data_IF_203105752906
#
_entry.id   IF_203105752906
#
_cell.length_a   1.000
_cell.length_b   1.000
_cell.length_c   1.000
_cell.angle_alpha   90.00
_cell.angle_beta   90.00
_cell.angle_gamma   90.00
#
_symmetry.space_group_name_H-M   'P 1'
#
loop_
_entity.id
_entity.type
_entity.pdbx_description
1 polymer ?
#
# COMPACT_ATOMS: atom_id res chain seq x y z
N UNK A 1 11.54 13.68 26.13
CA UNK A 1 10.50 13.18 25.30
C UNK A 1 10.88 12.03 25.43
N UNK A 2 11.76 10.86 25.73
CA UNK A 2 12.01 9.39 26.11
C UNK A 2 11.24 9.07 26.97
N UNK A 3 11.20 9.84 28.29
CA UNK A 3 9.85 10.03 29.63
C UNK A 3 8.70 9.54 28.91
N UNK A 4 7.80 10.19 28.11
CA UNK A 4 6.71 10.13 27.75
C UNK A 4 6.14 8.69 26.96
N UNK A 5 7.16 8.43 26.43
CA UNK A 5 7.45 6.93 25.39
C UNK A 5 7.20 5.97 26.17
N UNK A 6 8.61 6.09 27.65
CA UNK A 6 8.55 4.98 29.07
C UNK A 6 6.98 5.08 29.36
N UNK A 7 6.56 6.23 30.29
CA UNK A 7 5.49 6.09 30.40
C UNK A 7 4.15 5.16 30.00
N UNK A 8 4.44 5.58 28.50
CA UNK A 8 3.16 5.35 27.34
C UNK A 8 3.37 3.57 27.21
N UNK A 9 4.53 3.19 27.25
CA UNK A 9 4.97 2.03 27.35
C UNK A 9 4.36 0.65 28.93
N UNK A 10 4.53 1.80 29.60
CA UNK A 10 4.21 0.98 31.01
C UNK A 10 2.89 0.99 31.38
N UNK A 11 1.66 2.08 30.79
CA UNK A 11 0.71 1.83 30.87
C UNK A 11 0.19 0.86 30.34
N UNK A 12 1.19 0.57 28.70
CA UNK A 12 0.21 -0.16 27.45
C UNK A 12 0.48 -1.46 28.45
N UNK A 13 1.65 -1.89 29.05
CA UNK A 13 1.71 -3.29 30.01
C UNK A 13 1.16 -3.34 31.04
N UNK A 14 1.24 -2.23 31.66
CA UNK A 14 0.29 -2.88 32.56
C UNK A 14 -1.02 -3.19 32.60
N UNK A 15 -1.54 -2.37 31.38
CA UNK A 15 -3.45 -2.75 30.88
C UNK A 15 -3.07 -4.36 29.87
N UNK A 16 -1.88 -4.39 29.39
CA UNK A 16 -1.71 -5.91 29.32
C UNK A 16 -1.96 -7.13 30.28
N UNK A 17 -1.38 -6.82 31.15
CA UNK A 17 -1.22 -7.55 32.77
C UNK A 17 -2.44 -7.39 33.40
N UNK A 18 -3.69 -6.72 33.27
CA UNK A 18 -5.07 -6.89 33.73
C UNK A 18 -5.83 -7.45 32.49
N UNK A 19 -5.51 -7.39 31.31
CA UNK A 19 -5.87 -8.54 30.16
C UNK A 19 -5.64 -9.74 29.99
N UNK A 20 -4.50 -10.19 31.01
CA UNK A 20 -4.15 -11.44 30.92
C UNK A 20 -5.19 -12.33 32.08
N UNK A 21 -5.32 -11.63 33.20
CA UNK A 21 -6.25 -12.10 34.28
C UNK A 21 -7.54 -11.83 33.86
N UNK A 22 -8.37 -10.66 32.84
CA UNK A 22 -9.92 -10.79 33.12
C UNK A 22 -9.87 -10.43 31.26
N UNK A 23 -10.10 -11.91 30.01
CA UNK A 23 -9.69 -11.81 28.70
C UNK A 23 -10.82 -10.85 28.12
N UNK A 24 -12.16 -11.10 28.95
CA UNK A 24 -13.14 -10.82 28.58
C UNK A 24 -13.57 -9.52 28.17
N UNK A 25 -12.77 -8.53 29.37
CA UNK A 25 -13.13 -6.99 29.19
C UNK A 25 -12.90 -6.38 27.74
N UNK A 26 -14.52 -5.86 27.64
CA UNK A 26 -14.14 -5.34 26.12
C UNK A 26 -13.40 -4.21 26.46
N UNK A 27 -13.51 -3.07 28.14
CA UNK A 27 -13.05 -1.58 28.36
C UNK A 27 -11.85 -1.86 28.03
N UNK A 28 -10.90 -2.82 29.29
CA UNK A 28 -9.58 -2.99 29.02
C UNK A 28 -8.94 -3.44 27.83
N UNK A 29 -9.62 -4.42 26.42
CA UNK A 29 -9.35 -4.36 25.34
C UNK A 29 -9.22 -2.86 24.47
N UNK A 30 -10.20 -2.05 24.29
CA UNK A 30 -10.17 -1.12 23.97
C UNK A 30 -9.38 0.15 24.39
N UNK A 31 -8.92 0.16 25.75
CA UNK A 31 -7.80 0.41 26.61
C UNK A 31 -6.76 0.50 25.94
N UNK A 32 -5.92 -1.00 25.81
CA UNK A 32 -4.74 -1.99 25.74
C UNK A 32 -4.50 -1.37 24.41
N UNK A 33 -5.83 -1.21 22.91
CA UNK A 33 -5.50 -0.67 21.63
C UNK A 33 -5.11 0.41 21.33
N UNK A 34 -5.80 1.40 22.49
CA UNK A 34 -5.45 2.78 22.10
C UNK A 34 -4.28 3.19 22.73
N UNK A 35 -3.26 2.61 23.52
CA UNK A 35 -1.64 2.73 24.26
C UNK A 35 -0.83 1.95 23.51
N UNK A 36 -1.23 0.84 22.92
CA UNK A 36 -0.26 0.55 21.59
C UNK A 36 -0.28 1.26 20.68
N UNK A 37 -0.90 1.57 19.93
CA UNK A 37 -1.57 2.84 18.90
C UNK A 37 -0.76 4.10 19.18
N UNK A 38 -0.65 4.67 20.70
CA UNK A 38 -0.21 5.40 21.16
C UNK A 38 1.55 5.50 21.29
N UNK A 39 1.64 4.14 21.88
CA UNK A 39 2.91 4.11 21.60
C UNK A 39 3.66 3.71 20.04
N UNK A 40 2.83 3.48 19.53
CA UNK A 40 3.52 3.30 17.89
C UNK A 40 3.92 4.44 17.38
N UNK A 41 3.01 5.18 17.58
CA UNK A 41 2.99 6.62 17.29
C UNK A 41 4.25 7.49 17.89
N UNK A 42 4.50 7.52 19.62
CA UNK A 42 5.61 7.99 19.89
C UNK A 42 7.03 8.01 19.51
N UNK A 43 6.94 6.39 18.88
CA UNK A 43 8.29 5.80 18.65
C UNK A 43 8.50 6.49 17.22
N UNK A 44 7.27 6.35 16.67
CA UNK A 44 7.61 6.88 15.33
C UNK A 44 8.16 8.44 15.02
N UNK A 45 7.43 9.19 15.82
CA UNK A 45 7.62 10.41 16.02
C UNK A 45 9.04 10.62 16.34
N UNK A 46 9.56 10.03 17.58
CA UNK A 46 10.88 10.06 18.25
C UNK A 46 11.51 9.90 17.03
N UNK A 47 11.38 9.06 16.70
CA UNK A 47 12.62 7.97 15.78
C UNK A 47 12.63 9.56 14.26
N UNK A 48 11.46 9.66 13.61
CA UNK A 48 11.20 10.74 12.75
C UNK A 48 12.48 12.31 13.61
N UNK A 49 12.00 12.99 14.31
CA UNK A 49 12.93 13.75 14.65
C UNK A 49 13.83 13.74 14.57
N UNK A 50 14.81 12.61 15.55
CA UNK A 50 15.76 12.11 15.71
C UNK A 50 16.37 11.54 14.34
N UNK A 51 16.11 11.26 12.90
CA UNK A 51 16.61 11.62 11.94
C UNK A 51 16.70 12.54 10.61
N UNK A 52 15.89 13.10 11.60
CA UNK A 52 15.59 14.76 11.16
C UNK A 52 16.85 15.84 11.61
N UNK A 53 16.94 15.86 12.53
CA UNK A 53 18.12 16.44 13.28
C UNK A 53 19.21 15.77 12.60
N UNK A 54 19.69 14.62 12.36
CA UNK A 54 20.75 13.61 12.41
C UNK A 54 21.18 14.11 10.67
N UNK A 55 20.15 14.49 9.81
CA UNK A 55 20.30 15.09 8.62
C UNK A 55 20.35 16.30 8.37
N UNK A 56 20.27 17.36 8.99
CA UNK A 56 19.88 18.82 9.26
C UNK A 56 21.24 19.00 9.96
N UNK A 57 22.25 18.13 10.61
CA UNK A 57 23.67 18.58 11.51
C UNK A 57 24.08 18.31 10.40
N UNK A 58 24.01 17.29 9.65
CA UNK A 58 24.95 16.67 8.35
C UNK A 58 25.02 16.83 7.24
N UNK A 59 24.14 18.07 6.99
CA UNK A 59 23.99 18.65 5.53
C UNK A 59 24.61 18.93 4.35
N UNK A 60 25.84 19.16 5.36
CA UNK A 60 27.54 20.00 4.75
C UNK A 60 28.14 18.88 4.32
N UNK A 61 28.30 17.49 4.77
CA UNK A 61 29.08 16.08 5.37
C UNK A 61 28.27 15.38 4.84
N UNK A 62 28.54 14.97 3.08
CA UNK A 62 28.33 14.16 2.37
C UNK A 62 28.32 12.40 2.81
N UNK A 63 29.05 12.08 3.11
CA UNK A 63 29.75 10.67 3.71
C UNK A 63 28.75 10.70 5.26
N UNK A 64 28.40 11.53 6.38
CA UNK A 64 27.13 11.41 7.14
C UNK A 64 26.23 11.30 7.06
N UNK A 65 25.42 12.28 5.54
CA UNK A 65 24.75 11.85 5.52
C UNK A 65 23.65 10.79 4.66
N UNK A 66 25.42 10.38 4.07
CA UNK A 66 24.79 9.04 2.83
C UNK A 66 24.56 7.68 4.58
N UNK A 67 25.82 7.45 5.26
CA UNK A 67 25.29 6.62 6.44
C UNK A 67 23.94 7.06 6.91
N UNK A 68 23.41 8.17 7.29
CA UNK A 68 22.12 8.46 8.00
C UNK A 68 20.96 7.70 7.14
N UNK A 69 20.99 7.98 5.64
CA UNK A 69 20.02 7.56 4.69
C UNK A 69 20.18 5.58 4.96
N UNK A 70 21.66 5.53 4.92
CA UNK A 70 21.21 4.08 5.02
C UNK A 70 21.25 3.17 6.32
N UNK A 71 21.06 4.02 7.32
CA UNK A 71 20.45 3.63 8.53
C UNK A 71 19.03 3.73 8.61
N UNK A 72 18.23 4.44 7.96
CA UNK A 72 16.75 4.96 7.77
C UNK A 72 16.08 3.73 6.50
N UNK A 73 16.76 3.50 5.82
CA UNK A 73 16.14 2.63 5.09
C UNK A 73 16.18 1.17 4.99
N UNK A 74 15.26 0.09 4.87
CA UNK A 74 15.51 -1.12 5.32
C UNK A 74 16.21 -2.25 4.68
N UNK A 75 17.30 -3.11 5.31
CA UNK A 75 18.14 -3.68 4.45
C UNK A 75 17.38 -4.63 3.62
N UNK A 76 17.71 -4.72 2.55
CA UNK A 76 16.94 -5.77 1.23
C UNK A 76 16.55 -7.27 2.22
N UNK A 77 17.06 -7.34 3.18
CA UNK A 77 17.15 -9.09 3.92
C UNK A 77 15.82 -9.07 4.83
N UNK A 78 15.23 -7.43 4.85
CA UNK A 78 14.00 -7.15 5.81
C UNK A 78 12.60 -6.93 4.84
N UNK A 79 13.24 -6.47 3.50
CA UNK A 79 11.83 -6.00 2.95
C UNK A 79 10.92 -7.24 2.78
N UNK A 80 9.48 -6.94 3.04
CA UNK A 80 8.22 -7.67 2.18
C UNK A 80 8.42 -8.32 1.25
N UNK A 81 8.72 -9.47 1.01
CA UNK A 81 8.92 -10.13 -0.07
C UNK A 81 7.41 -9.91 -1.11
N UNK A 82 7.22 -9.29 -1.93
CA UNK A 82 6.01 -9.10 -2.24
C UNK A 82 5.74 -10.76 -2.99
N UNK A 83 4.77 -11.16 -2.24
CA UNK A 83 4.37 -12.61 -2.59
C UNK A 83 3.57 -12.40 -4.09
N UNK A 84 3.75 -11.93 -5.02
CA UNK A 84 2.61 -11.77 -6.20
C UNK A 84 1.97 -13.55 -6.36
N UNK A 85 0.70 -13.44 -5.97
CA UNK A 85 -0.26 -14.24 -5.80
C UNK A 85 -0.99 -14.31 -7.28
N UNK A 86 -1.21 -16.01 -7.16
CA UNK A 86 -1.64 -16.41 -8.41
C UNK A 86 -2.65 -15.20 -9.13
N UNK A 87 -3.55 -14.95 -8.38
CA UNK A 87 -4.99 -14.17 -8.53
C UNK A 87 -4.04 -12.37 -9.37
N UNK A 88 -2.87 -11.94 -9.19
CA UNK A 88 -2.10 -11.23 -9.60
C UNK A 88 -1.28 -11.42 -10.81
N UNK A 89 -0.82 -12.75 -11.21
CA UNK A 89 -0.47 -13.30 -12.45
C UNK A 89 -1.39 -13.43 -13.30
N UNK A 90 -2.66 -13.83 -12.92
CA UNK A 90 -4.11 -14.29 -13.58
C UNK A 90 -4.53 -12.52 -14.29
N UNK A 91 -4.69 -11.50 -13.27
CA UNK A 91 -4.73 -10.11 -13.52
C UNK A 91 -3.96 -9.43 -14.91
N UNK A 92 -2.54 -9.89 -14.82
CA UNK A 92 -1.77 -9.65 -15.74
C UNK A 92 -1.97 -10.46 -17.16
N UNK A 93 -2.30 -11.56 -17.54
CA UNK A 93 -2.67 -12.41 -17.93
C UNK A 93 -3.56 -11.92 -19.08
N UNK A 94 -5.17 -11.25 -17.82
CA UNK A 94 -6.35 -10.90 -18.96
C UNK A 94 -6.03 -9.61 -19.22
N UNK A 95 -4.77 -9.26 -19.03
CA UNK A 95 -4.52 -7.39 -19.33
C UNK A 95 -3.81 -7.78 -20.55
N UNK A 96 -2.94 -8.47 -21.14
CA UNK A 96 -2.37 -8.81 -21.58
C UNK A 96 -3.00 -9.70 -22.98
N UNK A 97 -3.56 -10.68 -22.61
CA UNK A 97 -5.11 -11.37 -23.57
C UNK A 97 -5.85 -10.36 -24.40
N UNK A 98 -6.25 -9.69 -23.20
CA UNK A 98 -6.94 -7.99 -24.11
C UNK A 98 -6.15 -6.96 -24.84
N UNK A 99 -5.20 -6.79 -24.11
CA UNK A 99 -4.42 -5.74 -24.87
C UNK A 99 -3.64 -6.25 -26.38
N UNK A 100 -3.41 -7.35 -26.51
CA UNK A 100 -2.65 -8.33 -27.58
C UNK A 100 -4.20 -8.30 -28.86
N UNK A 101 -5.20 -8.18 -28.31
CA UNK A 101 -6.11 -8.37 -29.28
C UNK A 101 -7.21 -7.17 -29.48
N UNK A 102 -7.15 -5.83 -28.82
CA UNK A 102 -7.68 -4.71 -29.34
C UNK A 102 -7.82 -4.66 -30.35
N UNK A 103 -6.66 -4.77 -31.74
CA UNK A 103 -6.21 -4.82 -32.85
C UNK A 103 -7.67 -5.27 -33.48
N UNK A 104 -7.86 -7.07 -33.80
CA UNK A 104 -8.52 -7.65 -33.76
C UNK A 104 -9.70 -7.42 -33.50
N UNK A 105 -10.11 -7.53 -32.64
CA UNK A 105 -11.28 -7.15 -31.91
C UNK A 105 -12.13 -5.77 -32.43
N UNK A 106 -11.34 -4.53 -32.91
CA UNK A 106 -11.72 -3.71 -33.33
C UNK A 106 -12.00 -3.53 -34.50
N UNK A 107 -11.21 -4.39 -35.70
CA UNK A 107 -11.54 -4.80 -36.59
C UNK A 107 -12.87 -5.55 -37.36
N UNK A 108 -12.94 -6.30 -36.21
CA UNK A 108 -13.91 -7.10 -36.68
C UNK A 108 -15.54 -6.34 -36.71
N UNK A 109 -15.58 -6.15 -34.97
CA UNK A 109 -16.73 -4.94 -34.98
C UNK A 109 -16.71 -3.64 -35.98
N UNK A 110 -15.73 -3.18 -36.55
CA UNK A 110 -15.90 -2.07 -37.53
C UNK A 110 -16.40 -3.18 -39.23
N UNK A 111 -16.00 -4.07 -39.03
CA UNK A 111 -16.48 -4.54 -40.29
C UNK A 111 -18.01 -5.16 -40.17
N UNK A 112 -18.35 -5.28 -38.99
CA UNK A 112 -19.79 -6.33 -38.85
C UNK A 112 -20.88 -4.83 -38.74
N UNK A 113 -20.43 -3.31 -38.76
CA UNK A 113 -21.49 -2.35 -38.66
C UNK A 113 -21.36 -2.05 -40.46
N UNK A 114 -19.97 -2.12 -41.04
CA UNK A 114 -20.09 -1.97 -42.22
C UNK A 114 -21.26 -2.92 -43.30
N UNK A 115 -20.95 -3.75 -43.08
CA UNK A 115 -21.77 -4.92 -43.78
C UNK A 115 -23.24 -4.62 -43.20
N UNK A 116 -23.00 -4.71 -41.96
CA UNK A 116 -25.03 -3.73 -41.49
C UNK A 116 -25.44 -2.47 -42.53
N UNK A 117 -24.65 -1.46 -42.17
CA UNK A 117 -24.62 -0.68 -42.91
C UNK A 117 -24.80 -0.25 -44.11
N UNK A 118 -24.13 -1.29 -45.28
CA UNK A 118 -24.20 -1.20 -46.73
C UNK A 118 -25.62 -2.07 -46.80
N UNK A 119 -26.51 -3.24 -46.24
CA UNK A 119 -27.45 -4.38 -46.07
C UNK A 119 -28.24 -2.73 -45.98
N UNK A 120 -28.48 -2.29 -45.29
CA UNK A 120 -29.82 -1.35 -45.18
C UNK A 120 -29.38 -0.32 -46.49
N UNK A 121 -28.23 0.28 -47.07
CA UNK A 121 -28.07 1.47 -47.85
C UNK A 121 -29.21 0.67 -49.10
N UNK A 122 -28.35 -0.88 -49.40
CA UNK A 122 -29.34 -1.04 -50.47
C UNK A 122 -30.35 -1.27 -50.09
N UNK A 123 -30.99 -1.93 -49.62
CA UNK A 123 -32.36 -2.14 -49.49
C UNK A 123 -33.33 -0.88 -49.36
N UNK A 124 -32.41 0.34 -48.66
CA UNK A 124 -33.83 1.92 -49.37
C UNK A 124 -33.06 1.70 -50.95
N UNK A 125 -32.17 1.44 -51.45
CA UNK A 125 -32.38 2.59 -52.88
C UNK A 125 -32.98 1.20 -53.57
N UNK A 126 -33.31 -0.21 -53.33
CA UNK A 126 -34.24 -0.86 -54.55
C UNK A 126 -35.64 -0.60 -54.05
N UNK A 127 -36.11 0.31 -53.09
CA UNK A 127 -37.43 0.73 -52.89
C UNK A 127 -37.55 2.10 -53.47
N UNK A 128 -36.93 2.71 -54.41
CA UNK A 128 -37.36 3.58 -55.39
C UNK A 128 -36.66 2.79 -57.03
#
# INVERSE_FOLDING_TARGET
MNDHIREAMNLRDDIRKKLKRDRHNITLLEQYKREKKRVRSLIAEGKAKYYHNELWESRSNMSKTWKTIKAIIPSSKNSPKDYISDADVDKANKFNTHFANIGKNTYEKTEEILQVQTCLILYMTMEF
#
